data_IF_155075194815
#
_entry.id   IF_155075194815
#
_cell.length_a   1.000
_cell.length_b   1.000
_cell.length_c   1.000
_cell.angle_alpha   90.00
_cell.angle_beta   90.00
_cell.angle_gamma   90.00
#
_symmetry.space_group_name_H-M   'P 1'
#
loop_
_entity.id
_entity.type
_entity.pdbx_description
1 polymer ?
#
# COMPACT_ATOMS: atom_id res chain seq x y z
N UNK A 1 3.32 -12.07 2.40
CA UNK A 1 4.44 -12.72 1.46
C UNK A 1 4.22 -13.47 0.05
N UNK A 2 3.41 -14.79 0.55
CA UNK A 2 3.58 -15.76 -0.46
C UNK A 2 2.93 -15.66 -2.03
N UNK A 3 1.64 -14.80 -1.41
CA UNK A 3 1.73 -14.37 -3.02
C UNK A 3 2.58 -13.75 -4.09
N UNK A 4 2.73 -12.41 -2.93
CA UNK A 4 4.06 -12.25 -4.24
C UNK A 4 5.19 -12.89 -4.91
N UNK A 5 5.45 -13.97 -3.82
CA UNK A 5 6.35 -15.26 -3.92
C UNK A 5 5.97 -16.09 -5.53
N UNK A 6 4.76 -16.48 -5.35
CA UNK A 6 4.00 -16.92 -6.51
C UNK A 6 4.02 -16.24 -7.68
N UNK A 7 3.70 -15.07 -7.59
CA UNK A 7 3.48 -13.94 -8.68
C UNK A 7 4.83 -14.11 -9.42
N UNK A 8 6.03 -13.78 -8.52
CA UNK A 8 7.22 -13.30 -9.45
C UNK A 8 7.38 -15.23 -10.05
N UNK A 9 7.56 -15.90 -9.52
CA UNK A 9 7.60 -17.68 -10.13
C UNK A 9 6.73 -17.79 -11.34
N UNK A 10 5.77 -17.01 -11.39
CA UNK A 10 4.57 -17.82 -12.05
C UNK A 10 5.19 -16.51 -13.53
N UNK A 11 5.36 -15.50 -12.99
CA UNK A 11 5.62 -14.31 -14.40
C UNK A 11 7.11 -13.82 -14.18
N UNK A 12 7.88 -13.96 -14.96
CA UNK A 12 9.21 -13.24 -15.34
C UNK A 12 10.01 -12.12 -15.68
N UNK A 13 8.63 -11.79 -16.13
CA UNK A 13 8.26 -10.33 -16.94
C UNK A 13 8.15 -9.07 -15.25
N UNK A 14 7.82 -9.77 -14.40
CA UNK A 14 7.57 -8.60 -13.47
C UNK A 14 8.89 -8.74 -12.56
N UNK A 15 8.99 -7.75 -12.01
CA UNK A 15 10.43 -7.01 -11.23
C UNK A 15 10.44 -7.18 -9.89
N UNK A 16 8.77 -6.62 -9.42
CA UNK A 16 8.57 -6.35 -8.03
C UNK A 16 6.75 -6.73 -7.92
N UNK A 17 6.60 -6.96 -6.57
CA UNK A 17 5.57 -7.02 -6.23
C UNK A 17 4.97 -7.34 -4.60
N UNK A 18 4.28 -5.80 -4.27
CA UNK A 18 4.34 -5.07 -3.34
C UNK A 18 3.09 -5.07 -2.57
N UNK A 19 2.45 -4.54 -1.33
CA UNK A 19 0.90 -4.23 -0.85
C UNK A 19 0.97 -3.14 -1.41
N UNK A 20 -0.39 -2.35 -1.72
CA UNK A 20 -0.85 -1.35 -1.92
C UNK A 20 -1.79 -0.73 -1.42
N UNK A 21 -2.43 0.33 -1.35
CA UNK A 21 -3.58 0.51 -0.98
C UNK A 21 -4.14 1.45 -1.76
N UNK A 22 -5.16 1.29 -2.20
CA UNK A 22 -6.04 2.33 -2.86
C UNK A 22 -6.98 3.83 -2.32
N UNK A 23 -6.91 4.75 -2.79
CA UNK A 23 -7.07 5.89 -2.86
C UNK A 23 -7.79 6.81 -3.75
N UNK A 24 -8.68 7.48 -3.24
CA UNK A 24 -9.27 8.63 -4.41
C UNK A 24 -8.93 10.34 -3.76
N UNK A 25 -8.12 10.35 -2.81
CA UNK A 25 -7.30 11.81 -2.41
C UNK A 25 -6.77 12.12 -3.08
N UNK A 26 -7.12 13.63 -3.38
CA UNK A 26 -6.03 14.92 -4.19
C UNK A 26 -4.67 14.70 -3.50
N UNK A 27 -3.39 14.53 -4.35
CA UNK A 27 -1.90 15.19 -3.50
C UNK A 27 -1.93 16.05 -5.01
N UNK A 28 -0.71 16.66 -3.77
CA UNK A 28 -0.23 18.10 -3.94
C UNK A 28 1.35 18.15 -3.95
N UNK A 29 1.73 18.31 -4.76
CA UNK A 29 3.13 18.61 -4.64
C UNK A 29 3.63 20.31 -5.21
N UNK A 30 4.87 20.63 -4.36
CA UNK A 30 5.66 22.29 -4.32
C UNK A 30 6.20 22.07 -5.34
N UNK A 31 5.83 23.58 -6.51
CA UNK A 31 6.40 23.97 -7.20
C UNK A 31 7.07 25.32 -6.86
N UNK A 32 7.74 26.07 -7.66
CA UNK A 32 8.29 27.26 -7.85
C UNK A 32 7.42 28.15 -8.15
N UNK A 33 6.25 27.88 -8.63
CA UNK A 33 4.57 28.58 -8.84
C UNK A 33 3.46 28.23 -7.63
N UNK A 34 3.85 27.68 -6.53
CA UNK A 34 3.13 27.30 -5.51
C UNK A 34 2.98 25.77 -5.24
N UNK A 35 1.14 25.55 -5.48
CA UNK A 35 1.10 24.13 -5.10
C UNK A 35 0.27 23.43 -6.39
N UNK A 36 0.71 22.40 -6.81
CA UNK A 36 0.27 21.59 -7.81
C UNK A 36 -0.32 20.09 -7.69
N UNK A 37 -1.55 19.73 -8.38
CA UNK A 37 -1.80 18.60 -8.12
C UNK A 37 -1.44 17.22 -8.77
N UNK A 38 -0.90 16.61 -8.36
CA UNK A 38 0.09 15.17 -8.90
C UNK A 38 -0.44 14.77 -10.61
N UNK A 39 -1.39 14.56 -10.63
CA UNK A 39 -2.28 14.01 -11.82
C UNK A 39 -3.19 15.21 -12.59
N UNK A 40 -3.17 15.22 -13.59
CA UNK A 40 -4.27 15.94 -14.20
C UNK A 40 -5.59 15.62 -14.05
N UNK A 41 -6.40 14.78 -13.90
CA UNK A 41 -7.27 13.94 -13.52
C UNK A 41 -8.04 14.35 -12.54
N UNK A 42 -7.25 14.83 -11.40
CA UNK A 42 -7.46 15.14 -10.01
C UNK A 42 -8.21 16.76 -9.91
N UNK A 43 -7.87 17.70 -11.21
CA UNK A 43 -7.97 18.71 -11.30
C UNK A 43 -9.97 18.70 -11.71
N UNK A 44 -10.40 17.93 -11.64
CA UNK A 44 -11.48 18.04 -12.27
C UNK A 44 -12.42 16.82 -10.80
N UNK A 45 -13.51 18.29 -10.74
CA UNK A 45 -14.38 17.71 -9.68
C UNK A 45 -15.45 16.62 -10.19
N UNK A 46 -15.05 15.24 -9.43
CA UNK A 46 -15.86 14.25 -8.90
C UNK A 46 -16.60 13.40 -8.13
N UNK A 47 -16.88 12.83 -7.60
CA UNK A 47 -18.08 11.85 -6.47
C UNK A 47 -16.77 11.12 -6.29
N UNK A 48 -15.97 10.79 -4.90
CA UNK A 48 -15.35 9.65 -4.48
C UNK A 48 -15.33 8.01 -5.17
N UNK A 49 -16.46 7.52 -4.98
CA UNK A 49 -17.27 6.51 -5.38
C UNK A 49 -16.83 6.75 -6.90
N UNK A 50 -17.12 7.57 -7.85
CA UNK A 50 -17.05 7.41 -9.40
C UNK A 50 -15.42 7.65 -9.73
N UNK A 51 -14.66 8.41 -9.12
CA UNK A 51 -13.45 8.96 -9.14
C UNK A 51 -12.55 7.51 -9.86
N UNK A 52 -11.42 7.93 -10.31
CA UNK A 52 -10.13 7.17 -10.81
C UNK A 52 -9.60 6.76 -9.38
N UNK A 53 -9.28 5.59 -9.45
CA UNK A 53 -8.85 4.98 -7.83
C UNK A 53 -6.87 4.81 -8.48
N UNK A 54 -5.87 5.60 -7.29
CA UNK A 54 -4.69 5.08 -7.63
C UNK A 54 -4.08 4.44 -6.30
N UNK A 55 -2.70 4.34 -6.38
CA UNK A 55 -2.69 3.09 -5.53
C UNK A 55 -1.35 3.47 -4.60
N UNK A 56 -1.21 3.61 -3.14
CA UNK A 56 0.04 4.47 -2.68
C UNK A 56 0.66 2.89 -2.12
N UNK A 57 2.10 2.61 -2.45
CA UNK A 57 2.76 1.71 -2.02
C UNK A 57 3.01 1.27 -0.48
N UNK A 58 3.40 0.23 -0.32
CA UNK A 58 2.93 -0.29 1.19
C UNK A 58 3.76 -0.81 1.38
N UNK A 59 5.18 -1.01 1.07
CA UNK A 59 6.21 -2.01 1.50
C UNK A 59 6.34 -2.76 2.81
N UNK A 60 5.97 -1.98 4.10
CA UNK A 60 5.62 -2.51 5.19
C UNK A 60 5.43 -3.53 5.28
N UNK A 61 4.27 -3.91 4.74
CA UNK A 61 3.24 -5.23 4.45
C UNK A 61 3.82 -6.13 4.22
N UNK A 62 4.03 -5.85 2.82
CA UNK A 62 4.51 -6.53 2.00
C UNK A 62 5.58 -5.88 0.38
N UNK A 63 6.93 -6.98 0.46
CA UNK A 63 7.67 -6.16 -0.95
C UNK A 63 8.27 -7.78 -1.07
N UNK A 64 8.68 -8.20 -2.84
CA UNK A 64 8.98 -9.01 -3.44
C UNK A 64 9.75 -8.48 -4.33
N UNK A 65 10.88 -8.46 -4.62
CA UNK A 65 11.28 -7.96 -5.30
C UNK A 65 12.86 -8.92 -5.78
N UNK A 66 13.28 -8.99 -7.07
CA UNK A 66 14.33 -9.50 -8.24
C UNK A 66 15.33 -9.31 -7.59
N UNK A 67 16.60 -10.20 -7.31
CA UNK A 67 17.54 -9.75 -6.51
C UNK A 67 18.92 -9.03 -7.13
N UNK A 68 18.62 -8.83 -8.62
CA UNK A 68 19.03 -8.38 -9.74
C UNK A 68 18.68 -6.95 -9.51
N UNK A 69 17.57 -6.73 -9.06
CA UNK A 69 17.33 -5.25 -8.98
C UNK A 69 17.86 -4.80 -7.44
N UNK A 70 18.04 -4.97 -6.63
CA UNK A 70 18.98 -4.70 -5.39
C UNK A 70 20.69 -4.55 -5.69
N UNK A 71 21.09 -5.60 -6.20
CA UNK A 71 22.64 -5.32 -7.00
C UNK A 71 22.87 -4.35 -7.74
N UNK A 72 21.44 -4.00 -8.43
CA UNK A 72 21.77 -2.79 -8.71
C UNK A 72 21.46 -1.58 -8.39
N UNK A 73 21.40 -1.31 -6.85
CA UNK A 73 20.84 -0.29 -5.66
C UNK A 73 19.51 0.15 -5.94
N UNK A 74 18.72 -0.78 -6.74
CA UNK A 74 17.22 -0.65 -6.97
C UNK A 74 16.27 -1.09 -6.14
N UNK A 75 15.47 -0.60 -5.31
CA UNK A 75 14.52 -1.29 -4.32
C UNK A 75 13.43 -1.76 -5.12
N UNK A 76 12.77 -0.92 -6.18
CA UNK A 76 11.82 -1.83 -6.72
C UNK A 76 11.97 -1.61 -8.10
N UNK A 77 11.74 -2.52 -9.06
CA UNK A 77 11.48 -2.24 -10.64
C UNK A 77 10.61 -1.30 -10.87
N UNK A 78 10.38 -1.43 -12.43
CA UNK A 78 9.46 -0.49 -13.46
C UNK A 78 8.43 -0.99 -13.83
N UNK A 79 8.60 -2.65 -14.00
CA UNK A 79 7.37 -3.48 -14.36
C UNK A 79 6.88 -4.27 -12.61
N UNK A 80 6.20 -3.68 -12.56
CA UNK A 80 5.24 -3.79 -10.84
C UNK A 80 3.94 -4.96 -10.65
N UNK A 81 3.54 -5.38 -10.33
CA UNK A 81 2.23 -6.16 -9.59
C UNK A 81 1.73 -5.61 -8.31
N UNK A 82 0.53 -5.29 -8.01
CA UNK A 82 -0.13 -4.42 -6.75
C UNK A 82 -0.54 -5.37 -6.37
N UNK A 83 -0.14 -5.84 -4.98
CA UNK A 83 -1.31 -6.60 -3.66
C UNK A 83 -1.79 -5.76 -3.35
N UNK A 84 -2.95 -5.79 -3.56
CA UNK A 84 -4.15 -4.54 -3.26
C UNK A 84 -4.94 -4.73 -1.68
N UNK A 85 -4.37 -4.04 -0.70
CA UNK A 85 -4.70 -4.31 0.29
C UNK A 85 -5.78 -3.72 0.64
N UNK A 86 -6.85 -4.08 1.46
CA UNK A 86 -8.39 -3.74 1.60
C UNK A 86 -8.36 -3.62 3.09
N UNK A 87 -8.09 -4.01 4.00
CA UNK A 87 -7.55 -4.12 5.66
C UNK A 87 -7.28 -3.10 5.93
N UNK A 88 -7.75 -2.01 6.41
CA UNK A 88 -7.40 -0.93 7.11
C UNK A 88 -7.28 -0.87 8.35
N UNK A 89 -7.28 -2.04 8.80
CA UNK A 89 -6.20 -2.45 10.31
C UNK A 89 -4.72 -2.39 10.03
N UNK A 90 -4.77 -3.33 8.42
CA UNK A 90 -2.57 -3.07 8.56
C UNK A 90 -2.54 -1.90 8.17
N UNK A 91 -3.33 -0.77 8.61
CA UNK A 91 -2.99 0.76 8.42
C UNK A 91 -2.54 1.65 9.12
N UNK A 92 -2.36 1.19 10.56
CA UNK A 92 -2.02 1.52 11.53
C UNK A 92 -0.40 1.09 12.17
N UNK A 93 0.45 2.32 11.35
CA UNK A 93 1.59 2.45 11.56
C UNK A 93 1.94 3.17 12.76
N UNK A 94 2.78 2.42 13.68
CA UNK A 94 3.37 2.61 15.18
C UNK A 94 4.17 3.56 15.11
N UNK A 95 4.28 4.85 15.66
CA UNK A 95 5.56 5.96 15.91
C UNK A 95 5.50 6.28 17.13
N UNK A 96 4.65 6.08 17.72
CA UNK A 96 3.68 7.03 18.95
C UNK A 96 3.41 6.02 19.86
N UNK A 97 3.59 6.09 21.13
CA UNK A 97 3.00 5.14 22.21
C UNK A 97 1.12 5.38 21.94
N UNK A 98 0.86 6.46 21.55
CA UNK A 98 -0.74 6.84 20.93
C UNK A 98 -0.94 5.62 19.84
N UNK A 99 -0.06 5.48 18.68
CA UNK A 99 -0.54 4.57 18.14
C UNK A 99 -0.27 3.24 18.28
N UNK A 100 0.20 2.44 19.14
CA UNK A 100 0.40 1.78 19.94
C UNK A 100 -0.62 1.16 20.34
N UNK A 101 -1.05 2.06 21.38
CA UNK A 101 -2.51 2.34 22.02
C UNK A 101 -3.84 1.66 20.63
N UNK A 102 -4.00 2.12 19.65
CA UNK A 102 -4.31 2.13 18.92
C UNK A 102 -4.92 0.79 18.31
N UNK A 103 -3.54 0.64 17.78
CA UNK A 103 -2.84 -0.96 18.10
C UNK A 103 -3.68 -2.24 18.32
N UNK A 104 -3.58 -1.92 19.89
CA UNK A 104 -3.89 -2.60 20.45
C UNK A 104 -5.47 -2.66 20.92
N UNK A 105 -6.00 -1.41 20.60
CA UNK A 105 -7.72 -1.58 20.33
C UNK A 105 -8.21 -2.16 19.91
N UNK A 106 -7.45 -2.05 18.44
CA UNK A 106 -8.25 -2.78 17.43
C UNK A 106 -8.17 -4.28 17.46
N UNK A 107 -6.67 -5.04 18.14
CA UNK A 107 -6.43 -6.19 17.75
C UNK A 107 -7.15 -6.61 18.85
N UNK A 108 -7.91 -5.48 20.43
CA UNK A 108 -8.52 -6.31 21.26
C UNK A 108 -10.45 -6.20 20.85
N UNK A 109 -10.69 -4.97 19.80
CA UNK A 109 -11.86 -5.26 19.20
C UNK A 109 -12.01 -6.25 18.56
N UNK A 110 -11.49 -6.89 17.75
CA UNK A 110 -11.29 -7.87 16.80
C UNK A 110 -11.33 -8.86 17.24
N UNK A 111 -10.55 -9.62 18.80
CA UNK A 111 -10.70 -10.69 19.54
C UNK A 111 -11.91 -11.06 20.04
N UNK A 112 -12.88 -9.88 20.07
CA UNK A 112 -14.33 -10.49 20.35
C UNK A 112 -15.02 -10.45 19.49
N UNK A 113 -15.22 -9.71 18.41
CA UNK A 113 -16.13 -9.44 17.41
C UNK A 113 -15.62 -10.66 16.07
N UNK A 114 -14.38 -10.67 15.41
CA UNK A 114 -14.13 -11.48 14.51
C UNK A 114 -12.28 -12.01 14.75
N UNK A 115 -12.70 -13.36 15.38
CA UNK A 115 -11.10 -13.91 15.43
C UNK A 115 -10.09 -13.94 14.39
N UNK A 116 -11.14 -14.09 13.16
CA UNK A 116 -10.69 -14.56 11.76
C UNK A 116 -9.95 -13.31 11.17
N UNK A 117 -10.42 -12.59 11.59
CA UNK A 117 -10.13 -11.16 11.13
C UNK A 117 -8.11 -10.77 11.37
N UNK A 118 -7.88 -11.50 12.90
CA UNK A 118 -6.99 -11.64 12.85
C UNK A 118 -5.35 -12.16 12.59
N UNK A 119 -6.09 -13.78 11.55
CA UNK A 119 -5.26 -14.16 11.34
C UNK A 119 -4.81 -13.94 10.16
N UNK A 120 -5.07 -12.42 9.72
CA UNK A 120 -4.89 -11.57 8.14
C UNK A 120 -3.44 -10.81 8.81
N UNK A 121 -3.15 -10.62 10.17
CA UNK A 121 -2.03 -9.93 10.60
C UNK A 121 -0.91 -11.16 10.90
N UNK A 122 -1.17 -12.47 11.01
CA UNK A 122 0.26 -13.75 10.74
C UNK A 122 0.56 -13.47 9.36
#
# INVERSE_FOLDING_TARGET
>A
IRKGIKILKNNNKIESCFAANSTTKNYWHKTKKGWERILLSMKSYSNRQTKKQIFREDTGLTCVTRSSLIRKGKRIGDKVELIINHNTETLIDIHTEYDLFLAEQTIKYYKKKNINKLKLLK
#
